data_IF_635939102359
#
_entry.id   IF_635939102359
#
_cell.length_a   1.000
_cell.length_b   1.000
_cell.length_c   1.000
_cell.angle_alpha   90.00
_cell.angle_beta   90.00
_cell.angle_gamma   90.00
#
_symmetry.space_group_name_H-M   'P 1'
#
loop_
_entity.id
_entity.type
_entity.pdbx_description
1 polymer ?
#
# COMPACT_ATOMS: atom_id res chain seq x y z
N UNK A 1 -0.32 -17.95 8.59
CA UNK A 1 0.61 -17.22 7.86
C UNK A 1 1.33 -15.75 8.50
N UNK A 2 2.69 -15.43 8.22
CA UNK A 2 3.00 -14.07 8.87
C UNK A 2 2.01 -12.73 8.93
N UNK A 3 1.55 -11.94 9.72
CA UNK A 3 0.45 -11.01 9.74
C UNK A 3 1.58 -9.64 8.63
N UNK A 4 1.70 -9.46 7.54
CA UNK A 4 2.70 -8.94 6.86
C UNK A 4 1.66 -7.20 7.27
N UNK A 5 2.50 -6.32 7.21
CA UNK A 5 2.09 -5.24 7.80
C UNK A 5 2.46 -4.22 6.66
N UNK A 6 1.34 -2.77 6.48
CA UNK A 6 1.02 -1.74 5.08
C UNK A 6 2.41 -1.43 5.07
N UNK A 7 3.28 -1.41 6.30
CA UNK A 7 4.97 -1.11 6.04
C UNK A 7 5.48 -1.75 5.02
N UNK A 8 5.58 -2.95 5.45
CA UNK A 8 6.10 -4.05 4.48
C UNK A 8 6.17 -4.23 3.46
N UNK A 9 4.63 -3.84 3.04
CA UNK A 9 4.00 -3.70 1.52
C UNK A 9 4.51 -3.06 0.79
N UNK A 10 4.39 -1.58 1.23
CA UNK A 10 5.12 -0.33 1.07
C UNK A 10 6.67 -0.74 0.37
N UNK A 11 6.92 -1.27 1.57
CA UNK A 11 8.58 -1.38 1.82
C UNK A 11 8.79 -1.98 0.23
N UNK A 12 8.28 -3.11 0.05
CA UNK A 12 8.03 -4.18 -0.98
C UNK A 12 8.22 -3.48 -2.71
N UNK A 13 6.82 -2.78 -2.22
CA UNK A 13 6.57 -1.75 -3.55
C UNK A 13 7.96 -1.08 -3.78
N UNK A 14 8.25 -0.21 -2.64
CA UNK A 14 8.90 0.66 -3.31
C UNK A 14 10.14 0.68 -3.60
N UNK A 15 10.81 -1.18 -3.24
CA UNK A 15 12.30 -1.63 -3.80
C UNK A 15 12.32 -1.86 -5.06
N UNK A 16 10.88 -2.48 -5.90
CA UNK A 16 10.95 -3.09 -7.05
C UNK A 16 10.21 -2.05 -8.06
N UNK A 17 11.27 -1.60 -9.21
CA UNK A 17 10.52 -0.13 -9.61
C UNK A 17 9.26 -1.04 -10.71
N UNK A 18 9.42 -2.20 -10.87
CA UNK A 18 7.80 -3.01 -11.71
C UNK A 18 6.91 -2.65 -10.64
N UNK A 19 7.34 -3.33 -9.51
CA UNK A 19 6.16 -3.10 -8.63
C UNK A 19 5.52 -1.49 -8.36
N UNK A 20 6.20 -0.78 -8.08
CA UNK A 20 6.26 0.73 -8.11
C UNK A 20 5.14 1.39 -9.52
N UNK A 21 5.51 1.04 -10.56
CA UNK A 21 4.82 0.93 -11.95
C UNK A 21 3.72 0.76 -11.81
N UNK A 22 3.65 -0.91 -11.70
CA UNK A 22 2.15 -1.45 -11.41
C UNK A 22 1.38 -0.94 -10.53
N UNK A 23 1.61 -0.51 -8.82
CA UNK A 23 1.27 -0.26 -7.72
C UNK A 23 0.63 1.69 -8.12
N UNK A 24 1.23 2.09 -9.19
CA UNK A 24 1.05 3.53 -9.52
C UNK A 24 -0.39 3.45 -10.59
N UNK A 25 -0.06 2.53 -11.18
CA UNK A 25 -1.11 1.83 -12.74
C UNK A 25 -2.74 1.69 -11.76
N UNK A 26 -2.40 0.93 -10.68
CA UNK A 26 -3.51 0.06 -10.38
C UNK A 26 -3.98 1.26 -9.33
N UNK A 27 -3.46 2.66 -8.88
CA UNK A 27 -4.13 3.19 -8.28
C UNK A 27 -4.33 4.77 -8.66
N UNK A 28 -4.02 4.57 -9.82
CA UNK A 28 -4.40 5.95 -10.71
C UNK A 28 -5.40 6.32 -11.13
N UNK A 29 -5.95 7.51 -10.62
CA UNK A 29 -7.45 7.97 -11.09
C UNK A 29 -8.43 7.31 -9.92
N UNK A 30 -8.10 6.69 -8.89
CA UNK A 30 -8.96 6.08 -8.36
C UNK A 30 -8.91 7.42 -6.85
N UNK A 31 -10.53 7.39 -6.62
CA UNK A 31 -10.81 8.62 -5.71
C UNK A 31 -10.73 7.42 -3.69
N UNK A 32 -10.58 8.22 -3.07
CA UNK A 32 -10.38 7.85 -1.83
C UNK A 32 -10.48 6.29 -1.52
N UNK A 33 -12.42 5.59 -1.91
CA UNK A 33 -12.80 4.18 -1.38
C UNK A 33 -11.68 3.36 -2.32
N UNK A 34 -11.90 4.07 -3.84
CA UNK A 34 -11.91 3.10 -4.78
C UNK A 34 -10.24 2.84 -4.55
N UNK A 35 -9.27 3.78 -4.05
CA UNK A 35 -7.83 3.97 -3.92
C UNK A 35 -7.46 2.69 -2.86
N UNK A 36 -8.44 2.36 -1.94
CA UNK A 36 -7.74 1.93 -0.84
C UNK A 36 -8.59 0.38 -0.98
N UNK A 37 -9.24 -0.01 -1.77
CA UNK A 37 -9.64 -1.38 -2.45
C UNK A 37 -8.84 -1.40 -3.46
N UNK A 38 -8.17 -0.67 -4.33
CA UNK A 38 -6.69 -1.04 -5.19
C UNK A 38 -5.62 -1.40 -4.46
N UNK A 39 -5.53 -1.15 -3.58
CA UNK A 39 -4.15 -1.02 -2.85
C UNK A 39 -4.60 -2.49 -2.12
N UNK A 40 -5.68 -2.37 -1.39
CA UNK A 40 -6.15 -3.84 -0.74
C UNK A 40 -5.65 -5.08 -1.94
N UNK A 41 -6.40 -4.60 -2.99
CA UNK A 41 -6.60 -6.29 -3.98
C UNK A 41 -5.12 -6.41 -4.56
N UNK A 42 -4.15 -4.99 -4.88
CA UNK A 42 -2.70 -5.28 -5.34
C UNK A 42 -1.71 -6.43 -4.12
N UNK A 43 -1.89 -5.52 -3.26
CA UNK A 43 -1.66 -6.13 -1.86
C UNK A 43 -1.62 -7.91 -1.79
N UNK A 44 -3.12 -8.37 -1.93
CA UNK A 44 -3.22 -9.45 -1.95
C UNK A 44 -2.61 -10.75 -3.08
N UNK A 45 -2.14 -9.25 -4.51
CA UNK A 45 -1.88 -10.19 -5.91
C UNK A 45 -0.39 -10.17 -5.54
N UNK A 46 0.02 -9.69 -4.59
CA UNK A 46 1.64 -9.57 -4.14
C UNK A 46 1.89 -10.71 -2.71
N UNK A 47 0.77 -11.15 -2.49
CA UNK A 47 1.11 -11.75 -1.31
C UNK A 47 0.93 -11.29 0.07
N UNK A 48 0.17 -10.22 0.66
CA UNK A 48 0.24 -9.88 1.53
C UNK A 48 -1.23 -9.65 1.78
N UNK A 49 -1.48 -10.00 3.00
CA UNK A 49 -2.98 -9.89 3.42
C UNK A 49 -3.03 -8.52 4.72
N UNK A 50 -3.93 -7.05 3.31
CA UNK A 50 -3.79 -6.15 4.00
C UNK A 50 -5.40 -5.88 4.16
N UNK A 51 -5.99 -5.64 5.38
CA UNK A 51 -6.97 -4.76 5.61
C UNK A 51 -7.24 -3.34 5.66
N UNK A 52 -8.66 -2.77 5.08
CA UNK A 52 -8.50 -1.14 4.92
C UNK A 52 -8.37 -0.98 5.95
N UNK A 53 -8.16 -1.24 7.40
CA UNK A 53 -8.03 -0.59 8.87
C UNK A 53 -5.82 -0.09 8.71
N UNK A 54 -5.61 -1.47 8.02
CA UNK A 54 -3.99 -1.42 8.29
C UNK A 54 -3.40 -0.18 7.11
N UNK A 55 -4.24 -0.14 5.94
CA UNK A 55 -3.60 0.56 4.75
C UNK A 55 -4.36 2.20 5.39
N UNK A 56 -5.25 2.48 6.06
CA UNK A 56 -6.06 3.75 6.90
C UNK A 56 -4.93 4.06 7.54
N UNK A 57 -4.10 3.02 8.85
CA UNK A 57 -3.08 3.48 9.86
C UNK A 57 -2.11 4.33 9.29
N UNK A 58 -1.67 3.84 8.21
CA UNK A 58 -0.21 4.37 7.56
C UNK A 58 -0.62 5.50 7.31
N UNK A 59 -1.48 6.28 6.86
CA UNK A 59 -2.13 7.91 7.27
C UNK A 59 -1.89 9.07 8.44
N UNK A 60 -1.81 8.15 9.14
CA UNK A 60 -1.77 8.62 10.64
C UNK A 60 -0.31 8.66 11.36
N UNK A 61 0.51 8.17 10.69
CA UNK A 61 1.87 8.28 11.07
C UNK A 61 2.34 9.36 11.21
N UNK A 62 3.24 9.82 12.33
CA UNK A 62 3.82 11.51 12.07
C UNK A 62 3.98 11.71 10.96
N UNK A 63 3.94 13.00 10.44
CA UNK A 63 4.78 13.35 9.31
C UNK A 63 6.06 13.54 9.09
N UNK A 64 6.99 12.96 7.89
CA UNK A 64 8.31 12.90 8.10
C UNK A 64 9.01 13.97 8.90
N UNK A 65 9.78 13.93 9.25
CA UNK A 65 10.63 15.24 10.42
C UNK A 65 10.96 15.74 8.76
N UNK A 66 10.93 17.28 7.58
CA UNK A 66 11.81 17.73 7.39
C UNK A 66 13.04 18.03 7.78
N UNK A 67 14.47 17.53 7.25
CA UNK A 67 15.35 17.60 7.65
C UNK A 67 15.82 18.86 6.81
#
# INVERSE_FOLDING_TARGET
MPKTTAAQFFATVGQDTQLTRRFLLATHDKHSAEAIEAIAQFAREIGFDLSFEDIRRTRSGPPPAQV
#
